data_IF_890865701481
#
_entry.id   IF_890865701481
#
_cell.length_a   1.000
_cell.length_b   1.000
_cell.length_c   1.000
_cell.angle_alpha   90.00
_cell.angle_beta   90.00
_cell.angle_gamma   90.00
#
_symmetry.space_group_name_H-M   'P 1'
#
loop_
_entity.id
_entity.type
_entity.pdbx_description
1 polymer ?
#
# COMPACT_ATOMS: atom_id res chain seq x y z
N UNK A 1 4.26 8.02 -26.72
CA UNK A 1 3.08 6.80 -26.32
C UNK A 1 3.72 7.03 -24.36
N UNK A 2 2.98 7.13 -23.43
CA UNK A 2 3.43 6.96 -22.10
C UNK A 2 4.05 5.72 -21.33
N UNK A 3 5.16 6.08 -21.29
CA UNK A 3 5.80 4.55 -20.76
C UNK A 3 4.94 4.53 -19.23
N UNK A 4 4.14 3.46 -19.33
CA UNK A 4 3.83 3.14 -18.22
C UNK A 4 5.29 2.82 -16.85
N UNK A 5 5.63 3.59 -16.05
CA UNK A 5 6.55 2.89 -14.73
C UNK A 5 6.09 1.72 -14.42
N UNK A 6 7.10 0.64 -15.00
CA UNK A 6 7.08 -0.96 -14.33
C UNK A 6 7.04 -0.29 -13.13
N UNK A 7 5.83 -0.25 -12.31
CA UNK A 7 6.31 -0.07 -11.09
C UNK A 7 6.41 -1.30 -10.12
N UNK A 8 7.49 -1.93 -9.42
CA UNK A 8 7.81 -2.87 -8.88
C UNK A 8 6.82 -3.50 -8.18
N UNK A 9 6.50 -4.92 -8.17
CA UNK A 9 5.16 -5.29 -7.31
C UNK A 9 5.77 -6.71 -6.73
N UNK A 10 5.46 -6.19 -5.28
CA UNK A 10 5.81 -7.27 -4.38
C UNK A 10 4.60 -8.41 -3.86
N UNK A 11 4.48 -9.74 -3.55
CA UNK A 11 3.49 -10.37 -3.73
C UNK A 11 3.62 -10.70 -1.94
N UNK A 12 2.29 -10.04 -1.43
CA UNK A 12 2.52 -10.52 0.14
C UNK A 12 1.78 -11.59 0.65
N UNK A 13 2.86 -12.26 1.50
CA UNK A 13 1.48 -13.69 2.35
C UNK A 13 1.04 -13.14 3.75
N UNK A 14 -0.38 -12.82 3.62
CA UNK A 14 -1.18 -12.28 5.40
C UNK A 14 -1.58 -13.74 5.68
N UNK A 15 -1.71 -12.73 7.19
CA UNK A 15 -2.66 -14.16 8.02
C UNK A 15 -3.83 -14.33 7.59
N UNK A 16 -4.46 -15.61 8.11
CA UNK A 16 -5.94 -15.56 7.38
C UNK A 16 -6.77 -14.57 8.04
N UNK A 17 -8.03 -13.91 7.41
CA UNK A 17 -8.78 -12.94 7.50
C UNK A 17 -8.27 -11.68 7.25
N UNK A 18 -6.48 -11.69 7.04
CA UNK A 18 -6.48 -10.08 7.31
C UNK A 18 -6.62 -9.19 6.22
N UNK A 19 -6.64 -10.04 4.24
CA UNK A 19 -7.10 -9.76 3.29
C UNK A 19 -8.84 -9.31 3.49
N UNK A 20 -9.36 -9.43 4.40
CA UNK A 20 -10.63 -9.17 4.32
C UNK A 20 -11.01 -7.71 4.90
N UNK A 21 -10.08 -8.11 6.21
CA UNK A 21 -10.19 -6.57 6.77
C UNK A 21 -9.08 -5.51 6.79
N UNK A 22 -8.41 -5.31 5.91
CA UNK A 22 -7.72 -4.44 4.81
C UNK A 22 -8.69 -4.19 3.35
N UNK A 23 -9.41 -5.04 3.16
CA UNK A 23 -10.54 -4.63 1.58
C UNK A 23 -11.70 -3.75 2.49
N UNK A 24 -12.04 -3.69 3.58
CA UNK A 24 -13.47 -3.63 4.49
C UNK A 24 -12.63 -1.81 4.52
N UNK A 25 -11.42 -1.54 5.13
CA UNK A 25 -10.64 -0.61 5.27
C UNK A 25 -10.36 0.52 4.39
N UNK A 26 -10.04 -0.54 3.01
CA UNK A 26 -9.78 0.86 1.98
C UNK A 26 -11.33 1.12 1.22
N UNK A 27 -12.51 0.27 1.56
CA UNK A 27 -13.47 0.31 0.89
C UNK A 27 -14.08 1.70 1.88
N UNK A 28 -13.84 2.08 3.30
CA UNK A 28 -14.26 2.93 4.42
C UNK A 28 -13.46 4.16 3.67
N UNK A 29 -11.87 4.02 2.92
CA UNK A 29 -11.29 5.71 3.09
C UNK A 29 -11.28 5.70 1.74
N UNK A 30 -12.34 5.07 0.60
CA UNK A 30 -12.59 5.25 -0.66
C UNK A 30 -11.68 5.00 -1.49
N UNK A 31 -10.39 4.09 -1.13
CA UNK A 31 -9.51 3.74 -1.66
C UNK A 31 -9.36 1.59 -2.29
N UNK A 32 -8.45 1.86 -3.44
CA UNK A 32 -8.18 0.39 -3.70
C UNK A 32 -7.08 -0.30 -2.57
N UNK A 33 -7.86 -1.14 -2.78
CA UNK A 33 -6.58 -2.56 -1.31
C UNK A 33 -5.38 -2.03 -1.16
N UNK A 34 -4.35 -2.18 -2.87
CA UNK A 34 -3.18 -1.60 -2.66
C UNK A 34 -2.67 -0.04 -2.25
N UNK A 35 -3.54 1.03 -2.42
CA UNK A 35 -3.40 2.11 -2.14
C UNK A 35 -3.35 2.00 -0.71
N UNK A 36 -4.58 1.32 -0.16
CA UNK A 36 -4.34 1.33 1.44
C UNK A 36 -3.30 0.91 1.92
N UNK A 37 -2.60 -0.88 1.74
CA UNK A 37 -1.62 -1.01 1.81
C UNK A 37 -0.24 -0.11 1.66
N UNK A 38 -0.13 0.59 0.84
CA UNK A 38 0.66 1.69 0.42
C UNK A 38 0.40 2.21 1.76
N UNK A 39 -0.49 3.29 2.10
CA UNK A 39 -0.91 4.04 2.66
C UNK A 39 -0.09 3.85 4.36
N UNK A 40 -0.70 2.32 4.62
CA UNK A 40 -0.06 1.34 5.29
C UNK A 40 1.44 1.90 6.36
N UNK A 41 1.31 1.20 4.82
CA UNK A 41 3.54 1.02 4.78
C UNK A 41 4.03 2.26 5.14
N UNK A 42 3.37 3.13 4.46
CA UNK A 42 3.93 4.93 4.30
C UNK A 42 4.12 5.39 5.93
N UNK A 43 2.68 5.42 6.54
CA UNK A 43 2.45 5.63 8.23
C UNK A 43 3.40 4.89 8.92
N UNK A 44 3.43 3.44 8.89
CA UNK A 44 4.19 3.15 10.05
C UNK A 44 6.01 3.28 9.53
N UNK A 45 6.66 3.87 8.29
CA UNK A 45 7.96 3.85 8.19
C UNK A 45 7.82 5.23 8.52
N UNK A 46 6.72 6.52 8.41
CA UNK A 46 6.88 7.78 9.18
C UNK A 46 7.13 7.57 10.56
N UNK A 47 6.60 6.63 11.28
CA UNK A 47 6.45 6.77 12.60
C UNK A 47 8.01 5.64 13.03
N UNK A 48 8.47 5.05 11.90
CA UNK A 48 10.04 4.55 12.09
C UNK A 48 10.98 6.03 12.10
N UNK A 49 10.97 6.85 11.48
CA UNK A 49 12.00 7.81 10.51
C UNK A 49 11.98 7.44 10.00
N UNK A 50 11.89 5.97 8.56
CA UNK A 50 12.39 6.00 7.33
C UNK A 50 11.55 7.20 6.59
N UNK A 51 12.02 8.06 5.66
CA UNK A 51 11.90 8.09 4.42
C UNK A 51 11.38 7.16 3.32
N UNK A 52 10.15 7.52 2.79
CA UNK A 52 9.92 6.99 1.46
C UNK A 52 9.97 7.36 0.72
N UNK A 53 11.41 7.82 -0.12
CA UNK A 53 11.18 8.69 -1.63
C UNK A 53 10.50 8.17 -2.47
N UNK A 54 9.30 8.80 -2.98
CA UNK A 54 8.78 8.52 -4.45
C UNK A 54 9.25 9.44 -5.24
N UNK A 55 10.17 9.20 -5.86
CA UNK A 55 11.01 9.55 -7.29
C UNK A 55 9.96 10.09 -7.90
N UNK A 56 9.84 11.74 -7.88
CA UNK A 56 9.05 12.11 -9.41
C UNK A 56 8.92 11.47 -10.50
#
# INVERSE_FOLDING_TARGET
>A
MMNRRMIDQYMLRLPPGWRDVIKMEAKKEHRTMNAEIIAAIETAMRIKGVKLDAES
#
